data_IF_206366633447
#
_entry.id   IF_206366633447
#
_cell.length_a   1.000
_cell.length_b   1.000
_cell.length_c   1.000
_cell.angle_alpha   90.00
_cell.angle_beta   90.00
_cell.angle_gamma   90.00
#
_symmetry.space_group_name_H-M   'P 1'
#
loop_
_entity.id
_entity.type
_entity.pdbx_description
1 polymer ?
#
# COMPACT_ATOMS: atom_id res chain seq x y z
N UNK A 1 -5.67 -10.16 14.36
CA UNK A 1 -6.38 -8.59 14.05
C UNK A 1 -5.56 -7.62 15.19
N UNK A 2 -5.97 -8.15 16.37
CA UNK A 2 -4.97 -7.05 17.73
C UNK A 2 -3.33 -6.74 17.44
N UNK A 3 -3.07 -7.60 17.55
CA UNK A 3 -1.21 -8.32 17.23
C UNK A 3 -0.84 -7.44 16.66
N UNK A 4 -1.28 -7.62 15.32
CA UNK A 4 -1.07 -6.76 13.83
C UNK A 4 -0.90 -5.27 13.99
N UNK A 5 -2.29 -5.33 14.30
CA UNK A 5 -2.63 -3.51 14.93
C UNK A 5 -1.24 -3.16 15.49
N UNK A 6 -1.42 -3.85 16.82
CA UNK A 6 -0.46 -3.34 18.10
C UNK A 6 1.17 -3.35 17.57
N UNK A 7 1.61 -4.12 16.68
CA UNK A 7 2.67 -4.38 16.15
C UNK A 7 3.08 -2.84 14.96
N UNK A 8 2.07 -2.38 14.45
CA UNK A 8 2.20 -1.39 13.60
C UNK A 8 2.37 0.00 14.11
N UNK A 9 1.48 -0.19 15.11
CA UNK A 9 1.07 1.30 16.12
C UNK A 9 2.98 1.24 17.04
N UNK A 10 3.59 0.40 17.26
CA UNK A 10 4.79 0.33 18.09
C UNK A 10 5.75 0.68 17.24
N UNK A 11 5.80 0.10 15.59
CA UNK A 11 6.87 0.46 14.59
C UNK A 11 6.62 1.67 13.83
N UNK A 12 5.30 2.62 13.91
CA UNK A 12 5.12 3.30 13.62
C UNK A 12 5.29 4.58 14.52
N UNK A 13 5.27 4.42 15.67
CA UNK A 13 5.83 5.51 16.73
C UNK A 13 7.13 5.59 16.66
N UNK A 14 8.29 5.48 16.08
CA UNK A 14 9.79 4.97 16.52
C UNK A 14 9.70 6.58 15.50
N UNK A 15 9.21 6.72 14.50
CA UNK A 15 10.31 7.99 13.98
C UNK A 15 8.56 8.44 12.83
N UNK A 16 8.76 9.85 12.25
CA UNK A 16 8.32 9.70 10.87
C UNK A 16 8.57 8.71 9.93
N UNK A 17 9.81 8.30 9.48
CA UNK A 17 10.11 7.81 8.86
C UNK A 17 9.70 6.19 9.20
N UNK A 18 9.44 5.88 10.16
CA UNK A 18 8.54 4.57 10.28
C UNK A 18 7.37 4.92 10.24
N UNK A 19 6.89 5.90 10.27
CA UNK A 19 5.34 5.74 10.08
C UNK A 19 5.20 5.74 8.76
N UNK A 20 5.93 6.31 7.90
CA UNK A 20 5.40 6.36 6.70
C UNK A 20 5.67 4.89 6.08
N UNK A 21 6.94 4.27 6.46
CA UNK A 21 7.00 2.73 6.02
C UNK A 21 5.65 1.92 6.44
N UNK A 22 5.37 1.81 7.76
CA UNK A 22 3.88 1.53 8.30
C UNK A 22 2.91 2.04 7.14
N UNK A 23 2.52 3.18 7.24
CA UNK A 23 2.13 3.69 6.03
C UNK A 23 1.77 2.72 4.67
N UNK A 24 3.14 2.84 3.66
CA UNK A 24 3.37 1.95 2.91
C UNK A 24 2.93 0.59 3.05
N UNK A 25 3.66 -0.10 4.07
CA UNK A 25 2.94 -1.84 4.23
C UNK A 25 1.49 -2.21 4.33
N UNK A 26 0.83 -1.21 4.89
CA UNK A 26 -0.80 -1.48 5.38
C UNK A 26 -0.85 -1.12 3.83
N UNK A 27 -1.05 -0.60 2.67
CA UNK A 27 -1.62 0.14 1.48
C UNK A 27 -0.75 -0.90 0.66
N UNK A 28 -0.08 -1.69 0.38
CA UNK A 28 1.00 -2.97 -0.28
C UNK A 28 0.21 -4.38 -0.17
N UNK A 29 -0.38 -4.31 1.37
CA UNK A 29 -1.26 -5.67 1.93
C UNK A 29 -2.68 -5.50 1.52
N UNK A 30 -2.93 -4.34 1.62
CA UNK A 30 -4.28 -3.79 1.49
C UNK A 30 -4.80 -4.26 -0.35
N UNK A 31 -3.90 -3.38 -1.03
CA UNK A 31 -3.83 -4.20 -2.76
C UNK A 31 -3.54 -5.48 -3.27
N UNK A 32 -2.32 -6.26 -2.61
CA UNK A 32 -2.73 -8.08 -2.59
C UNK A 32 -4.04 -8.58 -1.88
N UNK A 33 -4.72 -8.25 -0.70
CA UNK A 33 -5.22 -8.82 -0.43
C UNK A 33 -6.62 -8.18 -1.65
N UNK A 34 -7.17 -7.26 -1.88
CA UNK A 34 -8.07 -6.81 -2.80
C UNK A 34 -7.82 -7.46 -4.11
N UNK A 35 -6.99 -7.78 -5.07
CA UNK A 35 -6.50 -8.33 -5.72
C UNK A 35 -6.93 -9.74 -5.84
N UNK A 36 -6.55 -10.55 -4.78
CA UNK A 36 -6.99 -11.79 -4.24
C UNK A 36 -8.57 -12.01 -4.35
N UNK A 37 -9.07 -11.29 -3.50
CA UNK A 37 -9.98 -11.41 -3.60
C UNK A 37 -11.25 -10.49 -4.74
N UNK A 38 -10.33 -9.76 -5.91
CA UNK A 38 -11.20 -9.55 -7.21
C UNK A 38 -11.09 -10.84 -7.66
N UNK A 39 -9.93 -11.81 -7.62
CA UNK A 39 -9.87 -12.71 -8.60
C UNK A 39 -10.69 -14.00 -7.73
N UNK A 40 -11.07 -13.62 -6.58
CA UNK A 40 -12.25 -14.77 -6.06
C UNK A 40 -13.73 -14.39 -6.27
N UNK A 41 -14.19 -13.55 -6.46
CA UNK A 41 -15.57 -12.61 -6.38
C UNK A 41 -15.91 -12.11 -7.86
N UNK A 42 -17.60 -12.66 -8.50
CA UNK A 42 -17.83 -12.34 -9.86
C UNK A 42 -19.07 -11.58 -9.53
N UNK A 43 -19.31 -11.25 -8.37
CA UNK A 43 -20.65 -10.46 -8.40
C UNK A 43 -19.66 -8.97 -8.80
N UNK A 44 -20.33 -8.51 -9.70
CA UNK A 44 -20.25 -7.30 -9.91
C UNK A 44 -20.27 -5.95 -9.32
N UNK A 45 -21.10 -5.61 -8.71
CA UNK A 45 -21.00 -4.29 -7.94
C UNK A 45 -20.07 -4.48 -6.66
N UNK A 46 -19.61 -6.04 -6.00
CA UNK A 46 -18.73 -6.02 -5.39
C UNK A 46 -17.24 -5.86 -5.87
N UNK A 47 -16.79 -6.58 -7.38
CA UNK A 47 -15.50 -6.19 -8.07
C UNK A 47 -15.48 -4.62 -8.39
N UNK A 48 -16.71 -3.85 -8.37
CA UNK A 48 -16.65 -2.37 -8.76
C UNK A 48 -15.95 -1.69 -7.24
N UNK A 49 -16.73 -2.01 -5.95
CA UNK A 49 -16.16 -1.32 -5.07
C UNK A 49 -14.70 -1.56 -4.43
N UNK A 50 -14.19 -3.24 -5.10
CA UNK A 50 -13.07 -3.41 -5.15
C UNK A 50 -11.87 -3.02 -5.94
N UNK A 51 -12.49 -2.93 -7.04
CA UNK A 51 -11.73 -1.63 -7.85
C UNK A 51 -11.43 -0.35 -7.29
N UNK A 52 -12.10 0.26 -6.63
CA UNK A 52 -12.53 1.45 -6.06
C UNK A 52 -11.11 1.69 -5.14
N UNK A 53 -11.38 0.60 -4.45
CA UNK A 53 -10.47 0.47 -3.25
C UNK A 53 -9.14 0.33 -3.76
N UNK A 54 -8.71 -0.07 -4.84
CA UNK A 54 -7.46 -0.90 -5.40
C UNK A 54 -6.94 0.54 -5.41
N UNK A 55 -7.37 1.48 -6.65
CA UNK A 55 -7.24 2.97 -6.75
C UNK A 55 -6.62 3.72 -5.70
N UNK A 56 -7.61 3.87 -4.69
CA UNK A 56 -7.35 4.42 -3.60
C UNK A 56 -5.88 4.38 -2.64
N UNK A 57 -5.71 2.87 -2.30
CA UNK A 57 -4.41 1.95 -2.08
C UNK A 57 -3.58 2.55 -2.54
N UNK A 58 -3.66 2.24 -4.10
CA UNK A 58 -2.31 2.28 -4.99
C UNK A 58 -2.06 3.69 -5.05
N UNK A 59 -3.25 4.77 -4.62
CA UNK A 59 -2.48 6.43 -4.69
C UNK A 59 -1.65 6.37 -2.90
N UNK A 60 -2.22 6.20 -2.03
CA UNK A 60 -1.78 6.24 -1.11
C UNK A 60 -0.76 5.42 -0.78
N UNK A 61 -0.36 4.63 -1.44
CA UNK A 61 0.97 3.95 -1.61
C UNK A 61 2.09 4.82 -2.17
N UNK A 62 1.57 5.54 -3.32
CA UNK A 62 2.72 6.33 -4.13
C UNK A 62 2.64 7.58 -3.02
N UNK A 63 1.70 8.43 -2.36
CA UNK A 63 1.68 9.31 -1.22
C UNK A 63 2.53 9.27 -0.25
N UNK A 64 2.66 7.55 0.06
CA UNK A 64 3.94 7.01 1.18
C UNK A 64 5.29 7.13 1.13
N UNK A 65 5.68 6.71 -0.20
CA UNK A 65 6.71 6.28 -0.82
C UNK A 65 7.26 7.68 -1.23
N UNK A 66 6.51 8.73 -1.88
CA UNK A 66 7.38 9.72 -2.31
C UNK A 66 7.75 10.71 -0.74
N UNK A 67 6.29 10.84 0.23
CA UNK A 67 7.14 11.22 1.58
C UNK A 67 8.21 10.75 2.28
N UNK A 68 8.05 9.55 2.41
CA UNK A 68 9.46 8.54 2.66
C UNK A 68 10.83 8.98 1.93
N UNK A 69 10.79 9.09 0.76
CA UNK A 69 11.78 9.31 0.08
C UNK A 69 11.91 11.26 0.01
N UNK A 70 11.06 11.86 0.40
CA UNK A 70 11.44 13.48 0.57
C UNK A 70 11.60 13.69 1.71
N UNK A 71 11.42 12.80 2.53
CA UNK A 71 11.93 13.16 3.96
C UNK A 71 13.33 12.22 4.41
N UNK A 72 13.83 11.34 3.67
CA UNK A 72 15.27 10.72 4.08
C UNK A 72 15.79 10.61 3.04
N UNK A 73 15.11 10.98 1.92
CA UNK A 73 16.37 10.67 1.10
C UNK A 73 16.81 9.31 0.20
N UNK A 74 16.20 8.37 0.96
CA UNK A 74 16.57 7.14 0.12
C UNK A 74 15.11 6.71 -0.42
N UNK A 75 15.63 5.88 -1.47
CA UNK A 75 14.27 5.04 -2.19
C UNK A 75 13.33 4.16 -1.50
N UNK A 76 11.86 4.82 -1.55
CA UNK A 76 10.72 3.51 -0.65
C UNK A 76 11.10 2.17 -1.39
N UNK A 77 11.43 0.86 -0.51
CA UNK A 77 11.53 -0.44 -0.59
C UNK A 77 9.81 -1.08 -0.36
N UNK A 78 9.58 -1.73 -1.81
CA UNK A 78 8.61 -2.85 -1.24
C UNK A 78 8.47 -3.22 -0.10
N UNK A 79 7.61 -3.61 0.79
CA UNK A 79 7.64 -4.66 1.83
C UNK A 79 6.92 -5.86 1.86
N UNK A 80 5.87 -5.81 0.95
CA UNK A 80 5.21 -7.47 0.60
C UNK A 80 4.50 -7.38 -0.87
N UNK A 81 4.69 -6.28 -1.99
CA UNK A 81 4.80 -6.53 -3.39
C UNK A 81 5.85 -7.15 -4.01
N UNK A 82 5.71 -7.54 -4.71
CA UNK A 82 7.30 -7.40 -5.93
C UNK A 82 7.52 -6.74 -6.85
N UNK A 83 8.52 -6.86 -7.20
CA UNK A 83 9.05 -5.60 -7.95
C UNK A 83 8.63 -5.04 -8.91
N UNK A 84 7.80 -6.33 -9.58
CA UNK A 84 7.06 -5.96 -10.83
C UNK A 84 5.71 -4.89 -10.90
N UNK A 85 5.15 -5.68 -9.50
CA UNK A 85 4.00 -4.97 -8.93
C UNK A 85 3.75 -3.38 -8.71
N UNK A 86 4.94 -3.22 -7.65
CA UNK A 86 5.10 -2.26 -7.31
C UNK A 86 5.42 -1.22 -8.31
N UNK A 87 6.66 -1.79 -9.27
CA UNK A 87 6.85 -0.60 -10.49
C UNK A 87 5.58 -0.11 -11.16
N UNK A 88 4.50 -1.12 -11.57
CA UNK A 88 3.44 -1.13 -12.05
C UNK A 88 2.56 -0.17 -11.29
N UNK A 89 2.64 -0.08 -10.58
CA UNK A 89 1.82 1.05 -9.36
C UNK A 89 2.03 2.45 -9.19
N UNK A 90 3.66 2.38 -9.14
CA UNK A 90 4.60 3.61 -9.20
C UNK A 90 4.71 4.47 -10.70
N UNK A 91 4.62 3.93 -11.81
CA UNK A 91 4.73 4.06 -13.03
C UNK A 91 2.81 4.49 -13.30
N UNK A 92 1.78 4.28 -12.68
CA UNK A 92 0.78 4.60 -13.02
C UNK A 92 -0.16 5.95 -12.73
N UNK A 93 1.59 6.96 -12.97
CA UNK A 93 0.89 8.28 -12.68
C UNK A 93 1.64 8.94 -14.75
N UNK A 94 0.81 8.60 -15.56
CA UNK A 94 0.63 9.31 -16.59
C UNK A 94 -0.58 9.94 -17.50
N UNK A 95 -1.27 10.60 -16.91
CA UNK A 95 -2.51 10.87 -17.51
C UNK A 95 -3.44 12.30 -16.75
#
# INVERSE_FOLDING_TARGET
MQARYNQLMAQGSLSLADALLVGGLIEETDIQDLQASLAETQQANIRLVYQHLLAGSSSHLRAFAARYEQFTGMTYQSQVLDQAAFDAIMSGISG
#
